data_IF_910399338447
#
_entry.id   IF_910399338447
#
_cell.length_a   1.000
_cell.length_b   1.000
_cell.length_c   1.000
_cell.angle_alpha   90.00
_cell.angle_beta   90.00
_cell.angle_gamma   90.00
#
_symmetry.space_group_name_H-M   'P 1'
#
loop_
_entity.id
_entity.type
_entity.pdbx_description
1 polymer ?
#
# COMPACT_ATOMS: atom_id res chain seq x y z
N UNK A 1 26.82 -15.72 69.63
CA UNK A 1 25.02 -15.43 68.78
C UNK A 1 25.46 -14.72 67.78
N UNK A 2 26.01 -14.10 66.70
CA UNK A 2 26.15 -14.77 65.72
C UNK A 2 24.99 -15.63 65.21
N UNK A 3 24.23 -15.25 63.91
CA UNK A 3 24.34 -14.90 62.76
C UNK A 3 23.53 -14.50 62.08
N UNK A 4 22.87 -13.83 61.25
CA UNK A 4 23.40 -13.88 59.53
C UNK A 4 22.99 -13.36 58.69
N UNK A 5 23.58 -12.89 57.74
CA UNK A 5 22.83 -11.91 55.97
C UNK A 5 21.36 -11.86 55.77
N UNK A 6 21.11 -11.06 54.75
CA UNK A 6 21.11 -11.37 53.07
C UNK A 6 20.18 -9.38 52.73
N UNK A 7 21.46 -9.38 52.11
CA UNK A 7 21.70 -9.16 51.14
C UNK A 7 20.98 -9.45 49.25
N UNK A 8 20.17 -8.53 49.01
CA UNK A 8 19.78 -8.44 47.93
C UNK A 8 19.23 -6.77 47.21
N UNK A 9 20.38 -6.01 46.83
CA UNK A 9 20.31 -4.81 45.78
C UNK A 9 21.59 -5.29 44.84
N UNK A 10 21.51 -6.03 43.53
CA UNK A 10 21.97 -4.95 42.50
C UNK A 10 21.05 -4.56 42.05
N UNK A 11 20.82 -3.27 42.02
CA UNK A 11 21.60 -3.13 40.50
C UNK A 11 21.05 -3.23 39.18
N UNK A 12 20.02 -2.77 38.43
CA UNK A 12 19.79 -3.09 37.20
C UNK A 12 20.60 -2.55 36.22
N UNK A 13 21.58 -3.74 35.99
CA UNK A 13 22.62 -4.02 35.19
C UNK A 13 21.65 -3.31 33.86
N UNK A 14 22.25 -2.25 33.56
CA UNK A 14 21.77 -2.02 31.96
C UNK A 14 22.04 -2.97 30.79
N UNK A 15 21.56 -4.07 30.49
CA UNK A 15 21.71 -4.54 29.54
C UNK A 15 21.23 -4.19 28.13
N UNK A 16 22.39 -2.87 27.30
CA UNK A 16 22.64 -2.76 25.99
C UNK A 16 23.35 -2.54 25.77
N UNK A 17 24.87 -3.16 25.84
CA UNK A 17 26.20 -3.53 25.64
C UNK A 17 26.06 -4.00 23.80
N UNK A 18 25.44 -2.98 23.09
CA UNK A 18 25.85 -2.51 21.78
C UNK A 18 26.26 -1.46 21.58
N UNK A 19 27.86 -1.22 21.42
CA UNK A 19 28.72 -0.50 20.47
C UNK A 19 28.15 -0.82 19.58
N UNK A 20 26.92 0.30 18.74
CA UNK A 20 26.58 0.33 17.15
C UNK A 20 27.13 1.32 16.94
N UNK A 21 28.55 1.36 16.97
CA UNK A 21 30.24 2.28 16.23
C UNK A 21 29.80 1.32 14.60
N UNK A 22 29.16 0.26 13.91
CA UNK A 22 28.87 0.21 12.38
C UNK A 22 27.36 0.43 11.97
N UNK A 23 27.02 1.49 12.18
CA UNK A 23 25.92 1.53 11.04
C UNK A 23 26.18 1.39 9.50
N UNK A 24 25.43 -0.21 9.31
CA UNK A 24 25.35 -0.72 8.14
C UNK A 24 25.03 0.63 6.78
N UNK A 25 25.04 2.07 7.27
CA UNK A 25 24.88 3.24 6.20
C UNK A 25 25.79 3.60 5.96
N UNK A 26 27.28 3.23 6.52
CA UNK A 26 28.31 3.59 5.78
C UNK A 26 28.95 2.73 5.07
N UNK A 27 28.51 1.63 4.91
CA UNK A 27 29.36 0.95 4.01
C UNK A 27 28.93 1.27 2.53
N UNK A 28 29.46 -0.07 1.03
CA UNK A 28 29.32 0.13 0.17
C UNK A 28 28.45 0.08 -0.59
N UNK A 29 27.02 0.93 -1.28
CA UNK A 29 26.25 0.72 -1.88
C UNK A 29 26.05 -0.71 -2.25
N UNK A 30 25.09 -1.93 -2.19
CA UNK A 30 24.56 -3.43 -2.72
C UNK A 30 24.37 -3.25 -4.16
N UNK A 31 24.83 -4.01 -4.91
CA UNK A 31 24.54 -4.36 -6.54
C UNK A 31 22.27 -4.24 -6.56
N UNK A 32 21.97 -4.62 -6.18
CA UNK A 32 20.40 -4.79 -6.10
C UNK A 32 20.12 -3.90 -5.73
N UNK A 33 20.68 -2.91 -4.57
CA UNK A 33 20.12 -1.00 -4.73
C UNK A 33 20.37 -0.43 -5.52
N UNK A 34 21.66 -0.73 -6.59
CA UNK A 34 22.23 0.09 -7.51
C UNK A 34 21.34 -0.45 -9.08
N UNK A 35 20.69 -1.65 -9.09
CA UNK A 35 19.91 -2.23 -10.01
C UNK A 35 18.70 -1.40 -10.07
N UNK A 36 18.07 -1.56 -8.49
CA UNK A 36 16.56 -0.76 -8.24
C UNK A 36 16.59 0.68 -8.52
N UNK A 37 17.90 1.48 -8.37
CA UNK A 37 17.66 2.83 -8.56
C UNK A 37 17.47 3.18 -10.24
N UNK A 38 18.24 2.45 -10.58
CA UNK A 38 18.53 2.25 -12.25
C UNK A 38 16.82 1.91 -12.47
N UNK A 39 16.20 1.10 -12.22
CA UNK A 39 15.21 0.87 -12.79
C UNK A 39 13.58 1.68 -11.94
N UNK A 40 14.07 2.41 -11.03
CA UNK A 40 13.72 4.09 -10.86
C UNK A 40 13.74 5.09 -11.30
N UNK A 41 15.05 4.67 -12.77
CA UNK A 41 15.29 6.08 -13.43
C UNK A 41 16.02 6.99 -12.94
N UNK A 42 16.81 6.82 -11.77
CA UNK A 42 17.65 7.47 -11.03
C UNK A 42 18.42 8.16 -11.69
N UNK A 43 18.78 9.43 -12.54
CA UNK A 43 19.80 10.16 -12.78
C UNK A 43 20.92 11.04 -12.13
N UNK A 44 21.16 11.00 -10.83
CA UNK A 44 21.77 11.89 -10.14
C UNK A 44 23.06 11.29 -9.91
N UNK A 45 24.30 11.43 -9.25
CA UNK A 45 25.42 11.06 -8.40
C UNK A 45 25.24 9.88 -7.95
N UNK A 46 26.09 8.53 -8.49
CA UNK A 46 25.93 7.40 -7.65
C UNK A 46 26.50 7.27 -5.69
N UNK A 47 25.23 6.99 -5.62
CA UNK A 47 25.90 6.60 -4.15
C UNK A 47 26.88 6.28 -3.65
N UNK A 48 27.90 7.07 -2.87
CA UNK A 48 28.70 5.99 -2.19
C UNK A 48 28.65 5.22 -0.81
N UNK A 49 27.78 5.43 -0.25
CA UNK A 49 27.25 4.44 0.17
C UNK A 49 25.65 3.97 0.81
N UNK A 50 25.90 2.55 1.53
CA UNK A 50 24.37 1.94 1.05
C UNK A 50 23.71 2.87 2.41
N UNK A 51 23.72 3.38 2.91
CA UNK A 51 22.96 4.53 3.74
C UNK A 51 22.32 5.57 2.25
N UNK A 52 23.04 6.04 1.54
CA UNK A 52 22.76 7.28 0.82
C UNK A 52 21.88 6.37 -0.54
N UNK A 53 22.13 5.38 -0.71
CA UNK A 53 21.46 4.38 -1.55
C UNK A 53 19.94 4.11 -1.35
N UNK A 54 19.93 4.16 -0.10
CA UNK A 54 18.59 3.34 0.98
C UNK A 54 18.19 4.75 0.79
N UNK A 55 18.66 6.17 1.16
CA UNK A 55 17.51 7.09 1.17
C UNK A 55 16.80 8.15 -0.24
N UNK A 56 18.14 7.42 -0.83
CA UNK A 56 17.51 8.11 -2.85
C UNK A 56 16.14 7.03 -2.86
N UNK A 57 16.37 5.88 -2.29
CA UNK A 57 15.54 4.88 -3.15
C UNK A 57 14.44 5.07 -2.53
N UNK A 58 13.95 5.31 -0.64
CA UNK A 58 13.02 6.07 -0.19
C UNK A 58 12.40 7.32 -0.98
N UNK A 59 13.15 7.97 -0.86
CA UNK A 59 12.91 9.36 -1.90
C UNK A 59 11.96 9.08 -3.31
N UNK A 60 12.83 7.59 -3.67
CA UNK A 60 11.94 7.71 -5.36
C UNK A 60 10.74 7.14 -5.03
N UNK A 61 10.79 6.32 -4.40
CA UNK A 61 9.45 5.48 -3.76
C UNK A 61 8.49 6.53 -3.20
N UNK A 62 8.76 7.42 -2.18
CA UNK A 62 7.78 8.15 -1.92
C UNK A 62 7.32 9.30 -3.42
N UNK A 63 8.23 9.77 -4.41
CA UNK A 63 7.55 10.54 -5.63
C UNK A 63 6.66 9.29 -6.23
N UNK A 64 7.09 8.02 -6.47
CA UNK A 64 6.25 7.37 -7.08
C UNK A 64 5.15 6.68 -6.39
N UNK A 65 4.81 7.02 -5.36
CA UNK A 65 3.45 6.95 -4.30
C UNK A 65 2.92 8.18 -5.07
N UNK A 66 3.46 9.03 -4.98
CA UNK A 66 2.35 9.98 -4.90
C UNK A 66 1.98 10.81 -6.45
N UNK A 67 2.61 10.12 -7.62
CA UNK A 67 1.94 10.55 -9.04
C UNK A 67 0.81 10.07 -8.64
N UNK A 68 -0.41 10.56 -9.01
CA UNK A 68 -2.08 10.01 -9.46
C UNK A 68 -1.85 9.19 -10.50
N UNK A 69 -1.86 7.48 -10.07
CA UNK A 69 -1.95 7.07 -11.68
C UNK A 69 -3.25 7.36 -11.44
N UNK A 70 -3.57 8.20 -12.86
CA UNK A 70 -4.78 8.42 -13.58
C UNK A 70 -5.54 7.48 -13.68
N UNK A 71 -6.76 7.14 -13.27
CA UNK A 71 -7.78 6.06 -13.26
C UNK A 71 -8.74 6.53 -14.58
N UNK A 72 -9.31 5.97 -15.64
CA UNK A 72 -10.77 5.77 -16.32
C UNK A 72 -11.61 5.35 -15.80
N UNK A 73 -12.64 5.81 -16.07
CA UNK A 73 -14.29 4.88 -15.88
C UNK A 73 -13.94 3.88 -17.27
N UNK A 74 -13.98 2.59 -16.99
CA UNK A 74 -14.15 1.95 -18.11
C UNK A 74 -15.33 1.21 -18.42
N UNK A 75 -16.46 0.38 -17.25
CA UNK A 75 -17.31 0.62 -17.31
C UNK A 75 -18.42 0.46 -16.34
N UNK A 76 -19.87 1.13 -16.69
CA UNK A 76 -20.96 1.64 -15.29
C UNK A 76 -21.89 0.04 -15.60
N UNK A 77 -22.25 0.24 -14.77
CA UNK A 77 -23.34 -0.63 -14.09
C UNK A 77 -24.42 -0.76 -13.19
N UNK A 78 -25.61 -0.66 -13.68
CA UNK A 78 -26.86 -0.70 -12.75
C UNK A 78 -27.53 -2.00 -11.77
N UNK A 79 -27.57 -1.97 -11.49
CA UNK A 79 -28.45 -2.98 -10.82
C UNK A 79 -29.68 -2.70 -9.78
N UNK A 80 -30.60 -2.89 -10.26
CA UNK A 80 -31.92 -2.65 -9.77
C UNK A 80 -32.18 -3.77 -8.34
N UNK A 81 -32.13 -3.33 -7.80
CA UNK A 81 -32.30 -4.20 -5.75
C UNK A 81 -34.23 -3.77 -5.89
N UNK A 82 -34.81 -3.99 -5.52
CA UNK A 82 -36.61 -4.31 -5.95
C UNK A 82 -36.79 -4.21 -4.07
N UNK A 83 -37.16 -3.43 -3.36
CA UNK A 83 -37.65 -3.65 -1.93
C UNK A 83 -38.44 -4.52 -1.68
N UNK A 84 -39.90 -5.21 -2.50
CA UNK A 84 -40.91 -5.70 -2.49
C UNK A 84 -40.88 -7.13 -2.71
N UNK A 85 -39.78 -7.79 -3.63
CA UNK A 85 -39.45 -9.02 -4.50
C UNK A 85 -38.13 -9.71 -3.59
N UNK A 86 -38.26 -10.55 -2.75
CA UNK A 86 -37.20 -11.60 -2.49
C UNK A 86 -36.61 -11.33 -3.69
N UNK A 87 -37.10 -12.85 -4.33
CA UNK A 87 -36.67 -14.05 -5.43
C UNK A 87 -35.84 -12.90 -6.20
N UNK A 88 -36.08 -11.49 -6.67
CA UNK A 88 -35.49 -10.17 -7.51
C UNK A 88 -34.49 -9.88 -6.53
N UNK A 89 -34.91 -9.26 -5.48
CA UNK A 89 -33.39 -9.00 -4.48
C UNK A 89 -32.08 -10.14 -4.33
N UNK A 90 -32.62 -11.57 -4.08
CA UNK A 90 -31.24 -12.42 -4.22
C UNK A 90 -30.61 -12.46 -5.29
N UNK A 91 -31.34 -12.47 -6.76
CA UNK A 91 -30.34 -12.30 -7.98
C UNK A 91 -29.40 -10.93 -8.19
N UNK A 92 -30.42 -9.60 -7.58
CA UNK A 92 -29.76 -8.84 -7.54
C UNK A 92 -27.96 -8.52 -6.80
N UNK A 93 -28.39 -9.01 -5.18
CA UNK A 93 -27.58 -9.37 -4.57
C UNK A 93 -26.32 -10.70 -5.35
N UNK A 94 -26.39 -11.49 -6.19
CA UNK A 94 -25.49 -12.08 -6.91
C UNK A 94 -25.06 -11.85 -7.65
N UNK A 95 -26.07 -11.21 -8.42
CA UNK A 95 -25.57 -9.79 -9.72
C UNK A 95 -24.13 -8.86 -9.09
N UNK A 96 -24.45 -8.19 -7.80
CA UNK A 96 -23.68 -7.21 -6.97
C UNK A 96 -22.57 -8.00 -6.97
N UNK A 97 -22.54 -9.04 -6.22
CA UNK A 97 -21.26 -9.76 -5.59
C UNK A 97 -20.32 -10.34 -6.95
N UNK A 98 -20.86 -10.56 -8.05
CA UNK A 98 -20.63 -11.26 -9.43
C UNK A 98 -19.22 -9.83 -9.84
N UNK A 99 -20.33 -8.79 -10.31
CA UNK A 99 -19.25 -7.42 -10.75
C UNK A 99 -18.37 -6.86 -9.44
N UNK A 100 -18.62 -7.20 -7.98
CA UNK A 100 -17.63 -7.06 -7.39
C UNK A 100 -16.70 -7.71 -7.47
N UNK A 101 -16.92 -8.89 -7.67
CA UNK A 101 -15.28 -9.69 -7.72
C UNK A 101 -14.82 -9.63 -8.87
N UNK A 102 -15.76 -9.10 -10.06
CA UNK A 102 -14.83 -8.55 -11.07
C UNK A 102 -13.95 -6.96 -11.30
N UNK A 103 -14.03 -6.82 -10.06
CA UNK A 103 -13.15 -5.75 -10.12
C UNK A 103 -13.80 -4.03 -9.85
N UNK A 104 -15.05 -4.04 -10.06
CA UNK A 104 -16.30 -3.43 -9.85
C UNK A 104 -16.29 -2.58 -8.73
N UNK A 105 -16.66 -1.34 -8.27
CA UNK A 105 -16.50 -0.79 -7.17
C UNK A 105 -18.15 0.00 -7.31
N UNK A 106 -19.01 0.18 -6.08
CA UNK A 106 -19.74 0.92 -5.46
C UNK A 106 -19.37 2.03 -5.60
N UNK A 107 -20.18 2.72 -6.54
CA UNK A 107 -19.68 4.77 -6.63
C UNK A 107 -21.09 5.66 -6.12
N UNK A 108 -22.15 5.01 -6.22
CA UNK A 108 -23.40 5.81 -6.05
C UNK A 108 -24.86 4.46 -5.22
N UNK A 109 -25.75 4.84 -4.81
CA UNK A 109 -26.90 4.05 -4.93
C UNK A 109 -28.37 5.06 -4.97
N UNK A 110 -29.44 4.82 -5.43
CA UNK A 110 -30.48 6.03 -5.48
C UNK A 110 -31.66 4.77 -5.35
N UNK A 111 -32.22 5.33 -4.36
CA UNK A 111 -33.70 5.12 -3.74
C UNK A 111 -35.28 5.44 -4.45
N UNK A 112 -35.63 4.66 -5.11
CA UNK A 112 -36.80 5.26 -5.34
C UNK A 112 -37.87 3.98 -4.38
N UNK A 113 -39.40 4.68 -4.52
CA UNK A 113 -40.69 3.91 -3.92
C UNK A 113 -40.71 2.69 -4.04
N UNK A 114 -39.77 1.62 -4.73
CA UNK A 114 -40.06 0.03 -5.08
C UNK A 114 -38.53 -0.80 -4.74
N UNK A 115 -37.88 0.33 -4.27
CA UNK A 115 -36.21 -0.65 -3.89
C UNK A 115 -35.20 0.64 -4.55
N UNK A 116 -34.14 0.43 -4.59
CA UNK A 116 -32.79 0.93 -4.91
C UNK A 116 -32.15 0.81 -6.17
N UNK A 117 -31.92 1.54 -6.91
CA UNK A 117 -30.79 1.19 -7.70
C UNK A 117 -29.33 1.56 -7.30
N UNK A 118 -28.49 0.07 -7.42
CA UNK A 118 -26.91 0.05 -7.38
C UNK A 118 -26.18 0.65 -8.46
N UNK A 119 -25.30 1.45 -8.61
CA UNK A 119 -24.52 2.15 -9.51
C UNK A 119 -23.11 1.77 -9.14
N UNK A 120 -22.59 0.98 -10.26
CA UNK A 120 -20.93 0.11 -10.13
C UNK A 120 -20.13 0.57 -11.29
N UNK A 121 -19.23 0.82 -10.47
CA UNK A 121 -18.41 0.81 -11.59
C UNK A 121 -17.09 0.63 -11.55
N UNK A 122 -16.48 0.04 -12.65
CA UNK A 122 -15.24 -0.63 -12.68
C UNK A 122 -13.88 0.59 -13.57
N UNK A 123 -12.84 0.94 -12.79
CA UNK A 123 -11.76 2.13 -12.62
C UNK A 123 -10.38 1.57 -13.16
N UNK A 124 -10.29 1.86 -14.74
CA UNK A 124 -9.04 1.13 -15.14
C UNK A 124 -7.50 1.88 -14.86
N UNK A 125 -6.74 1.82 -14.97
CA UNK A 125 -5.27 2.52 -15.00
C UNK A 125 -5.55 3.34 -16.38
N UNK A 126 -5.02 4.46 -16.76
CA UNK A 126 -5.30 4.93 -18.37
C UNK A 126 -3.53 4.44 -18.63
N UNK A 127 -4.03 4.05 -19.91
CA UNK A 127 -2.36 3.25 -20.50
C UNK A 127 -1.79 4.95 -20.68
N UNK A 128 -0.75 4.20 -19.85
CA UNK A 128 0.41 5.12 -20.61
C UNK A 128 0.22 5.70 -21.96
N UNK A 129 -0.02 6.76 -22.81
CA UNK A 129 0.46 6.41 -24.08
C UNK A 129 1.89 7.58 -24.04
N UNK A 130 2.61 6.37 -24.31
CA UNK A 130 4.32 6.31 -24.61
C UNK A 130 3.48 7.73 -26.16
N UNK A 131 4.19 8.62 -25.56
CA UNK A 131 4.02 9.81 -26.85
C UNK A 131 5.35 9.05 -27.94
N UNK A 132 5.07 8.87 -28.95
CA UNK A 132 5.69 8.67 -30.01
C UNK A 132 6.02 9.99 -30.73
N UNK A 133 7.21 10.30 -30.45
CA UNK A 133 7.92 11.21 -31.34
C UNK A 133 7.90 11.68 -32.44
#
# INVERSE_FOLDING_TARGET
>A
METRKEDSKPESQSLSGYENDKTWRGEKPTEKQLVFLKTLGYVGPKPQTRGDASDLIDEGLKVTKNVPKERMMSQLVFVDVPLFDSKKRILAQVQINMHLSEGFQIQRDWDYDGGTIMVLVKWELKPMEEEVQ
#
